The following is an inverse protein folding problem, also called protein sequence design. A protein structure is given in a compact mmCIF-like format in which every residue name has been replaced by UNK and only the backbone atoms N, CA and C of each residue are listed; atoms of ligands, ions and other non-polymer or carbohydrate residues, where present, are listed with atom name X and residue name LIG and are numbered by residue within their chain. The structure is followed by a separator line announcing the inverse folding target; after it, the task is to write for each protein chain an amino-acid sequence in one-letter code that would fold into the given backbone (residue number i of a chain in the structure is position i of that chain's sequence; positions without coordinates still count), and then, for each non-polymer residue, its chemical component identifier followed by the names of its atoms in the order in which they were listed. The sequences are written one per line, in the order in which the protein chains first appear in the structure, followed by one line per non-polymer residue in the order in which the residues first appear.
data_IF_794365517719
#
_entry.id   IF_794365517719
#
_cell.length_a   1.000
_cell.length_b   1.000
_cell.length_c   1.000
_cell.angle_alpha   90.00
_cell.angle_beta   90.00
_cell.angle_gamma   90.00
#
_symmetry.space_group_name_H-M   'P 1'
#
loop_
_entity.id
_entity.type
_entity.pdbx_description
1 polymer ?
#
# COMPACT_ATOMS: atom_id res chain seq x y z
N UNK A 1 58.30 -18.88 34.34
CA UNK A 1 57.63 -18.44 33.43
C UNK A 1 56.37 -18.09 33.17
N UNK A 2 55.46 -17.01 34.76
CA UNK A 2 54.41 -16.93 34.48
C UNK A 2 53.79 -16.34 33.35
N UNK A 3 52.73 -16.63 32.52
CA UNK A 3 52.12 -16.23 31.67
C UNK A 3 50.72 -15.39 32.55
N UNK A 4 50.83 -13.66 32.78
CA UNK A 4 50.16 -12.62 32.83
C UNK A 4 48.81 -13.16 31.71
N UNK A 5 47.93 -13.40 31.67
CA UNK A 5 46.68 -13.47 30.20
C UNK A 5 46.65 -11.68 30.68
N UNK A 6 46.22 -11.15 29.97
CA UNK A 6 46.22 -9.67 29.68
C UNK A 6 44.47 -9.58 29.69
N UNK A 7 44.08 -9.60 30.90
CA UNK A 7 42.95 -8.95 31.25
C UNK A 7 41.91 -7.65 30.29
N UNK A 8 43.14 -7.02 29.87
CA UNK A 8 43.32 -6.01 29.29
C UNK A 8 42.46 -5.74 27.81
N UNK A 9 42.57 -7.41 27.25
CA UNK A 9 42.52 -7.36 26.26
C UNK A 9 40.85 -7.96 26.14
N UNK A 10 40.57 -8.87 26.67
CA UNK A 10 39.31 -8.69 27.10
C UNK A 10 38.06 -7.92 27.59
N UNK A 11 38.78 -6.57 28.52
CA UNK A 11 37.79 -5.62 28.74
C UNK A 11 37.81 -4.75 27.86
N UNK A 12 38.92 -4.60 26.64
CA UNK A 12 39.06 -3.86 25.54
C UNK A 12 37.79 -4.33 24.42
N UNK A 13 37.31 -5.56 24.29
CA UNK A 13 36.54 -6.41 23.28
C UNK A 13 35.28 -5.86 23.76
N UNK A 14 35.05 -6.03 25.22
CA UNK A 14 34.12 -5.94 25.86
C UNK A 14 33.18 -4.54 25.98
N UNK A 15 34.31 -3.57 26.23
CA UNK A 15 34.08 -2.24 25.87
C UNK A 15 33.64 -1.79 24.15
N UNK A 16 34.29 -2.24 23.10
CA UNK A 16 34.41 -2.14 22.33
C UNK A 16 32.78 -2.50 21.32
N UNK A 17 32.30 -3.94 21.66
CA UNK A 17 31.07 -4.53 21.67
C UNK A 17 30.02 -3.95 21.79
N UNK A 18 30.32 -2.97 23.22
CA UNK A 18 28.82 -2.65 24.05
C UNK A 18 28.85 -1.72 23.12
N UNK A 19 30.12 -0.39 23.14
CA UNK A 19 30.49 0.91 22.35
C UNK A 19 28.75 0.94 20.80
N UNK A 20 29.18 -0.19 20.46
CA UNK A 20 28.82 -0.74 18.98
C UNK A 20 27.36 -0.98 19.26
N UNK A 21 27.03 -1.88 19.92
CA UNK A 21 25.63 -1.81 20.33
C UNK A 21 24.71 -0.94 21.03
N UNK A 22 25.46 0.42 22.15
CA UNK A 22 24.47 1.40 22.42
C UNK A 22 24.39 2.33 21.25
N UNK A 23 24.89 2.36 20.02
CA UNK A 23 25.38 3.05 18.58
C UNK A 23 24.46 2.75 18.14
N UNK A 24 24.31 1.48 17.46
CA UNK A 24 23.00 0.43 17.44
C UNK A 24 21.40 1.08 17.52
N UNK A 25 21.40 0.76 19.13
CA UNK A 25 20.22 1.32 19.77
C UNK A 25 19.75 2.57 19.64
N UNK A 26 20.93 3.42 19.56
CA UNK A 26 20.23 5.22 19.84
C UNK A 26 20.05 5.60 18.65
N UNK A 27 20.44 4.45 17.07
CA UNK A 27 19.80 5.07 15.85
C UNK A 27 18.31 4.32 15.45
N UNK A 28 17.92 3.20 16.42
CA UNK A 28 16.94 2.26 16.23
C UNK A 28 16.06 3.23 16.69
N UNK A 29 16.01 3.45 18.58
CA UNK A 29 15.76 4.40 18.86
C UNK A 29 15.38 5.82 18.25
N UNK A 30 16.24 6.82 17.51
CA UNK A 30 15.98 8.00 16.20
C UNK A 30 15.07 7.43 15.54
N UNK A 31 15.17 6.29 14.85
CA UNK A 31 14.34 5.80 13.57
C UNK A 31 12.81 5.39 14.12
N UNK A 32 12.81 5.34 15.52
CA UNK A 32 11.06 4.67 15.73
C UNK A 32 10.39 6.58 15.98
N UNK A 33 11.09 7.21 17.22
CA UNK A 33 10.68 8.52 16.93
C UNK A 33 10.63 9.34 15.71
N UNK A 34 11.18 8.87 14.59
CA UNK A 34 10.63 9.33 13.35
C UNK A 34 9.94 9.21 12.40
N UNK A 35 9.26 7.63 13.08
CA UNK A 35 8.11 7.02 12.85
C UNK A 35 6.74 7.12 13.13
N UNK A 36 6.80 8.13 14.47
CA UNK A 36 5.75 8.28 15.23
C UNK A 36 5.66 9.57 14.95
N UNK A 37 6.48 10.55 14.82
CA UNK A 37 5.63 11.68 14.34
C UNK A 37 5.51 12.00 12.85
N UNK A 38 5.83 10.99 11.79
CA UNK A 38 5.61 11.29 10.48
C UNK A 38 3.82 10.59 10.64
N UNK A 39 3.24 9.75 11.86
CA UNK A 39 2.21 9.28 11.73
C UNK A 39 1.30 10.21 12.23
N UNK A 40 1.49 10.85 13.75
CA UNK A 40 1.10 11.52 14.31
C UNK A 40 0.66 13.23 13.62
N UNK A 41 1.71 13.60 13.03
CA UNK A 41 1.46 15.17 12.19
C UNK A 41 0.53 14.56 10.91
N UNK A 42 0.33 13.24 10.76
CA UNK A 42 -1.11 12.60 9.65
C UNK A 42 -2.38 12.17 10.74
N UNK A 43 -2.62 12.44 12.15
CA UNK A 43 -3.72 12.05 12.79
C UNK A 43 -3.63 10.51 12.86
N UNK A 44 -2.96 9.74 12.70
CA UNK A 44 -2.56 8.38 12.99
C UNK A 44 -1.58 8.06 14.28
N UNK A 45 -2.38 7.03 14.80
CA UNK A 45 -2.03 6.51 16.05
C UNK A 45 -0.28 5.49 15.84
N UNK A 46 0.43 5.82 16.65
CA UNK A 46 1.95 4.98 16.47
C UNK A 46 1.33 3.86 16.87
N UNK A 47 1.89 2.16 16.22
CA UNK A 47 1.51 1.12 16.25
C UNK A 47 3.13 0.60 16.80
N UNK A 48 3.47 0.47 17.94
CA UNK A 48 5.10 -0.24 18.15
C UNK A 48 5.21 -1.27 17.62
N UNK A 49 4.04 -2.38 17.76
CA UNK A 49 4.39 -3.72 17.00
C UNK A 49 4.76 -3.91 15.80
N UNK A 50 3.60 -3.32 14.87
CA UNK A 50 3.46 -3.09 13.97
C UNK A 50 5.17 -2.16 13.05
N UNK A 51 5.52 -1.21 13.52
CA UNK A 51 6.81 -0.49 13.21
C UNK A 51 7.80 -1.40 13.39
N UNK A 52 7.79 -2.00 14.88
CA UNK A 52 8.96 -2.87 14.89
C UNK A 52 9.04 -3.83 13.64
N UNK A 53 8.07 -4.77 13.48
CA UNK A 53 7.85 -6.13 12.61
C UNK A 53 8.15 -5.57 11.11
N UNK A 54 7.68 -4.39 10.96
CA UNK A 54 8.00 -3.79 9.18
C UNK A 54 9.47 -3.47 9.33
N UNK A 55 9.93 -2.66 10.55
CA UNK A 55 11.49 -2.86 10.34
C UNK A 55 12.48 -3.98 10.36
N UNK A 56 11.91 -4.86 11.74
CA UNK A 56 12.93 -6.16 10.99
C UNK A 56 12.90 -6.65 9.88
N UNK A 57 11.40 -6.62 8.79
CA UNK A 57 11.47 -7.45 7.88
C UNK A 57 11.25 -5.98 6.71
N UNK A 58 12.08 -4.98 7.06
CA UNK A 58 11.68 -4.08 5.80
C UNK A 58 12.08 -4.06 4.74
N UNK A 59 13.70 -4.94 4.64
CA UNK A 59 13.62 -5.27 2.94
C UNK A 59 12.97 -6.17 2.55
N UNK A 60 11.78 -7.05 2.91
CA UNK A 60 10.92 -8.28 2.02
C UNK A 60 9.77 -6.90 2.14
N UNK A 61 9.50 -6.29 2.93
CA UNK A 61 8.44 -5.63 2.94
C UNK A 61 8.61 -4.69 1.52
N UNK A 62 9.47 -3.60 1.61
CA UNK A 62 9.76 -2.95 0.64
C UNK A 62 9.90 -3.60 -0.86
N UNK A 63 10.46 -4.70 -1.19
CA UNK A 63 10.32 -5.35 -2.27
C UNK A 63 9.06 -5.67 -2.75
N UNK A 64 8.36 -6.29 -1.73
CA UNK A 64 6.93 -6.95 -2.07
C UNK A 64 6.38 -5.58 -2.48
N UNK A 65 6.21 -4.87 -1.61
CA UNK A 65 5.17 -3.38 -1.77
C UNK A 65 5.77 -2.67 -3.24
N UNK A 66 6.97 -2.63 -3.48
CA UNK A 66 7.29 -1.84 -4.53
C UNK A 66 6.96 -2.69 -5.88
N UNK A 67 6.92 -4.28 -6.10
CA UNK A 67 6.43 -4.72 -6.97
C UNK A 67 5.46 -4.74 -7.33
N UNK A 68 4.50 -4.87 -6.16
CA UNK A 68 2.86 -5.28 -6.18
C UNK A 68 2.33 -3.32 -6.96
N UNK A 69 3.12 -2.16 -6.31
CA UNK A 69 2.68 -1.06 -6.84
C UNK A 69 3.30 -1.23 -7.94
N UNK A 70 3.71 -1.71 -8.81
CA UNK A 70 4.27 -1.41 -10.43
C UNK A 70 3.48 -2.48 -11.37
N UNK A 71 2.98 -3.67 -10.58
CA UNK A 71 1.98 -4.07 -11.07
C UNK A 71 1.06 -3.71 -11.09
N UNK A 72 -0.16 -2.96 -10.22
CA UNK A 72 -1.04 -2.44 -10.13
C UNK A 72 -0.92 -0.80 -10.74
N UNK A 73 0.23 -0.45 -11.00
CA UNK A 73 0.11 0.73 -11.74
C UNK A 73 0.31 0.34 -13.49
N UNK A 74 1.28 -0.33 -13.68
CA UNK A 74 0.92 -0.91 -15.02
C UNK A 74 0.01 -1.17 -15.77
N UNK A 75 -0.30 -0.65 -16.98
CA UNK A 75 -1.13 -0.98 -17.28
C UNK A 75 -1.20 -1.88 -18.80
N UNK A 76 -0.11 -2.53 -18.98
CA UNK A 76 0.19 -3.50 -20.00
C UNK A 76 -0.57 -5.13 -19.06
N UNK A 77 -2.04 -4.64 -18.88
CA UNK A 77 -3.02 -5.96 -18.82
C UNK A 77 -2.63 -6.56 -20.26
N UNK A 78 -2.87 -8.26 -20.11
CA UNK A 78 -3.05 -8.69 -21.49
C UNK A 78 -3.93 -8.36 -22.40
N UNK A 79 -3.57 -8.27 -23.63
CA UNK A 79 -4.35 -7.77 -24.56
C UNK A 79 -5.88 -8.44 -24.70
N UNK A 80 -6.11 -9.73 -23.58
CA UNK A 80 -7.16 -10.57 -23.88
C UNK A 80 -8.45 -10.28 -22.65
N UNK A 81 -6.97 -9.16 -21.70
CA UNK A 81 -8.26 -9.00 -20.37
C UNK A 81 -9.15 -7.61 -20.12
N UNK A 82 -9.87 -7.20 -21.23
CA UNK A 82 -10.03 -5.75 -21.07
C UNK A 82 -9.39 -4.62 -21.86
N UNK A 83 -9.33 -5.27 -23.25
CA UNK A 83 -9.08 -4.71 -24.47
C UNK A 83 -9.46 -3.24 -24.74
N UNK A 84 -10.79 -2.83 -24.33
CA UNK A 84 -11.44 -1.96 -25.19
C UNK A 84 -11.30 -0.80 -24.16
N UNK A 85 -11.26 -0.76 -22.61
CA UNK A 85 -10.94 -0.06 -21.63
C UNK A 85 -9.31 0.03 -21.61
N UNK A 86 -8.71 -0.82 -22.23
CA UNK A 86 -7.16 -0.87 -22.55
C UNK A 86 -7.16 0.62 -23.49
N UNK A 87 -7.77 0.06 -24.69
CA UNK A 87 -7.33 1.19 -25.70
C UNK A 87 -8.35 2.36 -25.49
N UNK A 88 -9.53 2.74 -25.05
CA UNK A 88 -9.79 3.65 -24.09
C UNK A 88 -8.64 4.96 -23.36
N UNK A 89 -8.39 3.89 -22.08
CA UNK A 89 -6.97 4.25 -21.55
C UNK A 89 -5.98 5.25 -21.50
N UNK A 90 -5.04 4.48 -23.02
CA UNK A 90 -4.45 4.73 -23.97
C UNK A 90 -4.48 5.97 -24.72
N UNK A 91 -5.57 6.52 -25.25
CA UNK A 91 -5.71 7.36 -25.97
C UNK A 91 -4.62 8.42 -25.66
N UNK A 92 -4.37 8.88 -24.41
CA UNK A 92 -3.84 10.15 -23.99
C UNK A 92 -3.11 9.89 -22.31
N UNK A 93 -2.63 10.78 -21.55
CA UNK A 93 -2.32 10.68 -20.54
C UNK A 93 -3.81 10.81 -19.67
N UNK A 94 -4.36 12.02 -20.53
CA UNK A 94 -5.35 12.87 -19.79
C UNK A 94 -6.68 11.73 -19.80
N UNK A 95 -6.69 11.21 -20.95
CA UNK A 95 -8.05 9.88 -20.95
C UNK A 95 -7.74 8.89 -19.99
N UNK A 96 -6.53 8.74 -19.62
CA UNK A 96 -6.25 7.66 -18.51
C UNK A 96 -6.93 7.96 -17.06
N UNK A 97 -6.46 9.31 -16.84
CA UNK A 97 -7.05 9.87 -15.68
C UNK A 97 -8.32 10.32 -15.34
N UNK A 98 -9.10 10.53 -16.63
CA UNK A 98 -10.67 10.87 -16.67
C UNK A 98 -11.16 9.75 -16.75
N UNK A 99 -10.91 8.47 -17.78
CA UNK A 99 -11.43 7.50 -16.87
C UNK A 99 -11.46 6.60 -16.23
N UNK A 100 -10.51 6.69 -15.50
CA UNK A 100 -10.64 6.23 -13.95
C UNK A 100 -11.93 7.31 -13.21
N UNK A 101 -11.89 8.59 -12.69
CA UNK A 101 -12.75 9.30 -12.77
C UNK A 101 -14.38 8.84 -12.97
N UNK A 102 -14.37 8.65 -14.21
CA UNK A 102 -15.82 8.01 -14.95
C UNK A 102 -16.02 6.69 -14.02
N UNK A 103 -14.95 5.69 -14.13
CA UNK A 103 -15.70 4.81 -13.45
C UNK A 103 -16.04 4.77 -12.07
N UNK A 104 -15.02 5.14 -11.41
CA UNK A 104 -15.49 5.32 -10.21
C UNK A 104 -16.74 6.16 -9.93
N UNK A 105 -17.03 7.43 -10.50
CA UNK A 105 -18.56 7.41 -10.50
C UNK A 105 -19.50 6.56 -10.81
N UNK A 106 -19.27 5.55 -11.97
CA UNK A 106 -20.48 4.44 -12.13
C UNK A 106 -20.45 3.45 -11.65
N UNK A 107 -19.22 3.52 -10.20
CA UNK A 107 -19.17 2.65 -9.73
C UNK A 107 -20.04 2.80 -8.25
N UNK A 108 -20.11 4.23 -8.44
CA UNK A 108 -21.47 4.93 -7.05
C UNK A 108 -22.38 5.16 -7.62
N UNK A 109 -23.07 5.80 -9.01
CA UNK A 109 -23.95 5.96 -9.47
C UNK A 109 -24.39 5.39 -10.87
N UNK A 110 -25.62 4.56 -10.78
CA UNK A 110 -25.89 3.70 -11.65
C UNK A 110 -25.85 4.95 -13.27
N UNK A 111 -26.11 5.91 -13.25
CA UNK A 111 -26.01 6.80 -14.30
C UNK A 111 -25.02 8.05 -14.11
N UNK A 112 -24.37 8.54 -14.77
CA UNK A 112 -23.60 10.20 -14.98
C UNK A 112 -23.42 11.29 -16.20
N UNK A 113 -23.20 12.15 -15.91
CA UNK A 113 -23.60 13.55 -17.13
C UNK A 113 -21.86 13.72 -17.02
N UNK A 114 -21.34 14.65 -17.95
CA UNK A 114 -20.17 15.39 -18.10
C UNK A 114 -19.90 16.47 -17.00
N UNK A 115 -20.82 17.22 -16.48
CA UNK A 115 -20.93 18.27 -15.56
C UNK A 115 -20.67 17.13 -13.74
N UNK A 116 -20.66 16.06 -13.59
CA UNK A 116 -20.78 15.93 -12.46
C UNK A 116 -18.85 15.25 -12.51
N UNK A 117 -18.72 14.79 -13.86
CA UNK A 117 -17.38 13.57 -13.95
C UNK A 117 -16.07 15.43 -14.14
N UNK A 118 -16.50 16.57 -14.77
CA UNK A 118 -15.98 17.52 -14.69
C UNK A 118 -15.69 18.04 -13.11
N UNK A 119 -16.67 17.88 -12.14
CA UNK A 119 -16.58 18.41 -10.81
C UNK A 119 -15.69 17.33 -10.12
N UNK A 120 -15.98 16.19 -10.14
CA UNK A 120 -14.90 15.23 -9.67
C UNK A 120 -13.97 15.44 -10.01
N UNK A 121 -13.49 15.27 -11.59
CA UNK A 121 -12.04 15.95 -11.80
C UNK A 121 -11.30 16.73 -11.51
N UNK A 122 -11.82 18.19 -10.73
CA UNK A 122 -11.64 19.38 -10.11
C UNK A 122 -11.38 18.89 -8.66
N UNK A 123 -12.33 18.09 -8.29
CA UNK A 123 -11.59 17.56 -6.66
C UNK A 123 -10.42 16.60 -6.61
N UNK A 124 -10.29 16.11 -7.55
CA UNK A 124 -9.32 15.15 -7.20
C UNK A 124 -7.34 15.93 -8.30
N UNK A 125 -7.59 17.38 -8.40
CA UNK A 125 -6.44 18.12 -8.51
C UNK A 125 -6.43 17.55 -10.35
N UNK A 126 -7.40 17.36 -10.88
CA UNK A 126 -7.29 16.55 -12.34
C UNK A 126 -7.38 18.04 -13.29
N UNK A 127 -6.90 18.77 -14.09
CA UNK A 127 -7.06 19.86 -14.97
C UNK A 127 -7.41 19.25 -16.24
N UNK A 128 -8.81 19.27 -16.20
CA UNK A 128 -9.58 19.44 -17.55
C UNK A 128 -10.66 20.05 -17.93
N UNK A 129 -10.80 20.66 -19.18
CA UNK A 129 -11.44 21.39 -19.96
C UNK A 129 -12.80 20.12 -20.05
N UNK A 130 -14.27 20.95 -19.76
CA UNK A 130 -15.38 20.42 -20.42
C UNK A 130 -15.54 19.90 -21.73
N UNK A 131 -14.95 20.28 -22.39
CA UNK A 131 -15.07 19.51 -24.15
C UNK A 131 -14.29 18.41 -24.17
N UNK A 132 -13.44 18.68 -23.37
CA UNK A 132 -12.11 17.16 -22.95
C UNK A 132 -13.03 15.87 -22.65
N UNK A 133 -13.65 16.15 -21.54
CA UNK A 133 -14.29 15.26 -20.70
C UNK A 133 -15.33 14.58 -21.74
N UNK A 134 -16.25 15.96 -22.56
CA UNK A 134 -17.32 15.28 -23.37
C UNK A 134 -16.44 14.04 -24.93
N UNK A 135 -15.28 14.50 -25.11
CA UNK A 135 -14.68 13.77 -26.46
C UNK A 135 -14.20 12.54 -25.66
N UNK A 136 -13.73 12.27 -24.49
CA UNK A 136 -13.39 10.88 -23.87
C UNK A 136 -14.67 10.00 -23.56
N UNK A 137 -15.75 10.94 -22.89
CA UNK A 137 -17.02 10.18 -22.78
C UNK A 137 -17.36 9.32 -24.64
N UNK A 138 -17.41 10.17 -25.48
CA UNK A 138 -17.96 10.20 -26.45
C UNK A 138 -17.60 9.35 -27.09
N UNK A 139 -16.09 9.02 -26.84
CA UNK A 139 -15.21 7.86 -27.41
C UNK A 139 -15.28 6.39 -26.64
N UNK A 140 -15.93 6.64 -25.64
CA UNK A 140 -16.01 5.35 -25.02
C UNK A 140 -17.56 4.59 -25.38
N UNK A 141 -18.24 5.93 -25.75
CA UNK A 141 -19.62 5.45 -26.19
C UNK A 141 -19.38 4.54 -27.59
N UNK A 142 -18.66 5.14 -28.68
CA UNK A 142 -17.68 4.83 -30.17
C UNK A 142 -17.64 3.10 -29.69
N UNK A 143 -16.75 3.19 -28.68
CA UNK A 143 -16.12 1.71 -28.65
C UNK A 143 -17.05 0.84 -27.32
N UNK A 144 -18.20 1.20 -27.27
CA UNK A 144 -19.20 0.41 -26.67
C UNK A 144 -19.09 -0.14 -25.12
N UNK A 145 -17.88 1.14 -24.33
CA UNK A 145 -18.13 0.76 -22.81
C UNK A 145 -18.49 1.36 -22.23
N UNK A 146 -19.77 2.77 -22.87
CA UNK A 146 -20.53 3.54 -22.30
C UNK A 146 -21.74 3.46 -23.31
N UNK A 147 -23.20 3.49 -22.72
CA UNK A 147 -24.05 3.95 -23.34
C UNK A 147 -24.92 5.25 -23.14
N UNK A 148 -25.50 5.51 -23.83
CA UNK A 148 -26.37 6.92 -23.57
C UNK A 148 -28.02 6.76 -23.44
N UNK A 149 -27.93 6.77 -22.01
CA UNK A 149 -29.48 6.34 -21.40
C UNK A 149 -30.67 7.32 -21.63
N UNK A 150 -30.43 8.84 -21.97
CA UNK A 150 -31.31 9.93 -22.01
C UNK A 150 -30.28 11.14 -22.30
N UNK A 151 -30.93 12.06 -23.11
CA UNK A 151 -30.74 12.92 -23.60
C UNK A 151 -31.38 14.35 -22.95
N UNK A 152 -31.06 14.88 -22.53
CA UNK A 152 -32.16 15.75 -21.65
C UNK A 152 -31.51 17.18 -22.36
N UNK A 153 -32.42 18.57 -21.81
CA UNK A 153 -32.07 19.61 -22.14
C UNK A 153 -30.76 19.94 -21.35
N UNK A 154 -30.22 19.55 -19.96
CA UNK A 154 -29.80 19.50 -18.87
C UNK A 154 -28.42 18.77 -19.03
N UNK A 155 -28.47 17.82 -20.24
CA UNK A 155 -27.31 16.78 -19.99
C UNK A 155 -27.42 15.28 -21.27
N UNK A 156 -26.75 14.98 -20.78
CA UNK A 156 -26.58 13.79 -21.62
C UNK A 156 -26.38 13.00 -20.37
N UNK A 157 -27.07 11.75 -19.81
CA UNK A 157 -26.46 10.84 -19.35
C UNK A 157 -26.20 9.49 -19.68
N UNK A 158 -25.21 9.16 -19.17
CA UNK A 158 -23.98 7.61 -19.26
C UNK A 158 -24.18 6.71 -18.28
N UNK A 159 -24.30 5.55 -19.00
CA UNK A 159 -24.28 4.83 -18.42
C UNK A 159 -22.94 3.18 -18.62
N UNK A 160 -22.42 2.57 -17.54
CA UNK A 160 -21.47 1.40 -18.42
C UNK A 160 -23.00 0.40 -19.12
N UNK A 161 -21.86 0.00 -20.26
CA UNK A 161 -22.78 -1.19 -20.93
C UNK A 161 -22.54 -2.51 -20.14
N UNK A 162 -22.72 -3.77 -20.55
CA UNK A 162 -22.45 -4.91 -20.13
C UNK A 162 -21.15 -5.05 -20.45
N UNK A 163 -20.47 -4.91 -21.77
CA UNK A 163 -19.06 -4.65 -21.74
C UNK A 163 -18.04 -4.09 -20.85
N UNK A 164 -18.69 -3.05 -20.75
CA UNK A 164 -17.50 -1.60 -19.40
C UNK A 164 -17.41 -2.41 -18.30
N UNK A 165 -19.16 -3.42 -17.82
CA UNK A 165 -18.79 -4.28 -16.96
C UNK A 165 -17.56 -5.52 -16.85
N UNK A 166 -18.26 -6.00 -17.70
CA UNK A 166 -16.93 -7.25 -17.88
C UNK A 166 -15.55 -6.83 -17.82
N UNK A 167 -15.19 -6.28 -18.70
CA UNK A 167 -13.76 -5.56 -18.86
C UNK A 167 -13.59 -4.45 -17.85
N UNK A 168 -14.34 -4.42 -16.40
CA UNK A 168 -14.13 -3.73 -15.10
C UNK A 168 -13.45 -4.90 -14.19
N UNK A 169 -14.26 -5.93 -14.55
CA UNK A 169 -14.50 -6.74 -13.35
C UNK A 169 -12.85 -7.64 -14.23
N UNK A 170 -12.83 -7.90 -15.58
CA UNK A 170 -12.04 -9.33 -15.91
C UNK A 170 -10.30 -8.19 -15.61
N UNK A 171 -10.25 -6.96 -15.20
CA UNK A 171 -9.48 -6.28 -15.05
C UNK A 171 -8.77 -6.11 -13.77
N UNK A 172 -9.99 -6.07 -12.98
CA UNK A 172 -9.97 -6.02 -11.71
C UNK A 172 -9.12 -7.72 -11.04
N UNK A 173 -9.78 -8.91 -11.79
CA UNK A 173 -9.45 -9.92 -11.73
C UNK A 173 -8.29 -10.62 -11.56
N UNK A 174 -7.76 -9.93 -12.79
CA UNK A 174 -6.51 -9.78 -13.15
C UNK A 174 -5.09 -9.57 -12.33
N UNK A 175 -5.30 -7.78 -11.70
CA UNK A 175 -4.59 -6.89 -11.12
C UNK A 175 -4.51 -7.95 -9.76
N UNK A 176 -5.35 -7.78 -9.37
CA UNK A 176 -5.62 -8.62 -7.79
C UNK A 176 -5.06 -10.29 -8.13
N UNK A 177 -4.87 -10.60 -8.86
CA UNK A 177 -4.96 -12.23 -8.77
C UNK A 177 -2.85 -12.45 -9.02
N UNK A 178 -2.47 -11.08 -9.65
CA UNK A 178 -1.13 -11.12 -9.92
C UNK A 178 -0.42 -11.37 -8.89
N UNK A 179 0.84 -12.80 -8.74
CA UNK A 179 1.63 -13.32 -7.64
C UNK A 179 2.12 -11.93 -6.84
N UNK A 180 2.55 -10.81 -7.62
CA UNK A 180 3.09 -10.33 -6.63
C UNK A 180 2.00 -8.97 -6.06
N UNK A 181 1.28 -9.04 -6.08
CA UNK A 181 -0.07 -8.14 -5.86
C UNK A 181 -0.32 -9.34 -4.59
N UNK A 182 -0.94 -10.08 -4.73
CA UNK A 182 -0.89 -11.70 -3.71
C UNK A 182 -0.04 -11.78 -2.74
N UNK A 183 0.99 -11.59 -3.24
CA UNK A 183 2.04 -11.87 -2.33
C UNK A 183 2.28 -10.49 -1.19
N UNK A 184 2.04 -9.29 -1.66
CA UNK A 184 2.21 -8.14 -1.06
C UNK A 184 0.91 -8.32 -0.06
N UNK A 185 -0.15 -8.49 -0.76
CA UNK A 185 -1.85 -8.60 0.67
C UNK A 185 -1.07 -9.72 1.58
N UNK A 186 -1.11 -10.60 1.26
CA UNK A 186 -0.71 -12.04 2.61
C UNK A 186 0.75 -11.30 3.29
N UNK A 187 1.18 -10.15 3.13
CA UNK A 187 2.54 -9.62 4.12
C UNK A 187 1.64 -8.72 4.71
N UNK A 188 0.83 -7.86 4.19
CA UNK A 188 0.04 -7.19 4.55
C UNK A 188 -1.24 -7.60 5.78
N UNK A 189 -1.61 -8.51 5.41
CA UNK A 189 -2.25 -9.86 6.36
C UNK A 189 -1.71 -10.24 7.32
N UNK A 190 -0.30 -11.31 7.15
CA UNK A 190 0.73 -11.62 8.48
C UNK A 190 1.07 -10.09 9.46
N UNK A 191 0.90 -9.04 8.78
CA UNK A 191 1.41 -8.02 10.06
C UNK A 191 -0.02 -8.05 10.48
N UNK A 192 -1.02 -7.61 10.26
CA UNK A 192 -2.00 -7.84 11.08
C UNK A 192 -2.38 -8.77 12.10
N UNK A 193 -1.95 -9.87 11.67
CA UNK A 193 -2.52 -11.25 12.33
C UNK A 193 -1.34 -10.99 13.93
N UNK A 194 0.09 -10.95 13.47
CA UNK A 194 0.76 -10.88 14.20
C UNK A 194 0.59 -9.51 15.19
N UNK A 195 0.09 -8.69 15.41
CA UNK A 195 -0.65 -7.55 15.88
C UNK A 195 -1.45 -7.49 16.74
N UNK A 196 -2.47 -8.56 16.57
CA UNK A 196 -3.46 -9.36 17.77
C UNK A 196 -3.19 -10.21 18.38
N UNK A 197 -2.28 -10.79 17.71
CA UNK A 197 -1.42 -12.29 18.37
C UNK A 197 -0.58 -11.51 19.40
N UNK A 198 0.38 -10.80 19.22
CA UNK A 198 0.85 -9.71 20.56
C UNK A 198 -0.20 -9.28 21.16
N UNK A 199 -0.92 -8.03 20.75
CA UNK A 199 -1.99 -7.50 21.85
C UNK A 199 -2.86 -8.96 22.62
N UNK A 200 -3.58 -9.62 21.95
CA UNK A 200 -3.73 -10.58 22.78
C UNK A 200 -2.64 -11.56 23.77
N UNK A 201 -1.45 -11.68 23.66
CA UNK A 201 -0.53 -12.24 24.57
C UNK A 201 -0.61 -11.10 25.82
N UNK A 202 -0.34 -9.67 25.64
CA UNK A 202 -0.01 -8.47 26.32
C UNK A 202 -1.29 -9.06 27.20
N UNK A 203 -2.59 -8.86 27.16
CA UNK A 203 -3.87 -8.92 27.55
C UNK A 203 -3.91 -9.85 28.39
N UNK A 204 -3.26 -11.62 28.04
CA UNK A 204 -2.76 -12.39 28.96
C UNK A 204 -2.20 -12.43 29.95
N UNK A 205 -0.67 -11.94 29.32
CA UNK A 205 0.17 -11.31 30.53
C UNK A 205 -0.16 -10.62 31.79
N UNK A 206 -0.73 -9.51 31.29
CA UNK A 206 -1.02 -8.43 32.27
C UNK A 206 -2.54 -9.21 33.21
N UNK A 207 -3.15 -10.04 32.93
CA UNK A 207 -4.45 -10.68 33.61
C UNK A 207 -3.56 -11.82 34.26
N UNK A 208 -2.58 -12.72 34.20
CA UNK A 208 -2.54 -13.97 34.69
C UNK A 208 -0.75 -13.16 35.46
N UNK A 209 0.36 -12.27 35.80
CA UNK A 209 1.14 -12.41 36.11
C UNK A 209 2.45 -13.29 36.53
N UNK A 210 2.09 -14.21 37.37
CA UNK A 210 2.75 -15.58 38.19
C UNK A 210 2.79 -16.30 36.91
N UNK A 211 2.98 -16.47 35.85
CA UNK A 211 3.20 -17.23 34.76
C UNK A 211 4.63 -16.94 34.25
N UNK A 212 5.34 -17.92 34.79
CA UNK A 212 7.17 -17.53 33.95
C UNK A 212 7.00 -17.48 32.49
N UNK A 213 6.72 -16.76 31.93
CA UNK A 213 7.14 -16.75 30.55
C UNK A 213 8.33 -16.77 30.06
N UNK A 214 9.15 -17.74 29.76
CA UNK A 214 10.17 -17.68 28.77
C UNK A 214 10.60 -16.09 28.40
N UNK A 215 11.68 -16.15 29.05
CA UNK A 215 12.00 -14.45 28.59
C UNK A 215 12.28 -14.12 27.04
N UNK A 216 11.37 -14.23 26.26
CA UNK A 216 10.86 -13.47 25.01
C UNK A 216 11.49 -12.39 24.06
N UNK A 217 12.40 -12.35 23.60
CA UNK A 217 13.30 -10.55 23.48
C UNK A 217 12.21 -9.72 23.42
N UNK A 218 12.58 -8.85 23.96
CA UNK A 218 11.29 -7.12 23.88
C UNK A 218 11.49 -7.20 21.91
N UNK A 219 10.72 -6.48 21.56
CA UNK A 219 10.12 -5.91 20.69
C UNK A 219 11.59 -4.93 20.30
N UNK A 220 11.95 -4.51 21.00
CA UNK A 220 13.51 -3.24 21.10
C UNK A 220 14.70 -4.24 20.37
N UNK A 221 14.71 -5.28 21.60
CA UNK A 221 15.59 -6.30 21.30
C UNK A 221 16.06 -7.13 19.98
N UNK A 222 14.22 -7.51 19.62
CA UNK A 222 14.13 -8.15 18.22
C UNK A 222 14.88 -7.37 17.16
N UNK A 223 14.14 -5.78 17.04
CA UNK A 223 15.01 -4.91 15.53
C UNK A 223 16.52 -4.64 16.79
N UNK A 224 16.81 -4.84 17.27
CA UNK A 224 18.40 -4.57 17.52
C UNK A 224 19.28 -6.12 16.80
N UNK A 225 18.90 -7.06 17.04
CA UNK A 225 19.13 -8.43 16.60
C UNK A 225 18.64 -8.62 15.15
N UNK A 226 17.81 -8.14 14.80
CA UNK A 226 17.52 -7.94 13.11
C UNK A 226 18.71 -8.11 12.50
N UNK A 227 19.64 -9.08 12.42
CA UNK A 227 20.76 -8.88 11.57
C UNK A 227 20.48 -8.51 9.72
N UNK A 228 21.15 -8.26 8.97
CA UNK A 228 21.38 -7.97 8.02
C UNK A 228 21.20 -8.68 6.82
N UNK A 229 19.66 -9.05 6.42
CA UNK A 229 19.58 -10.11 5.55
C UNK A 229 20.00 -9.23 4.12
N UNK A 230 21.49 -9.73 3.62
CA UNK A 230 22.33 -9.54 2.85
C UNK A 230 21.78 -10.33 1.81
#
# INVERSE_FOLDING_TARGET
MRFQFDDTQETQMGTFKMEQFLAKAKIVKQRFGRRERVLESRGRKYDEVTSHMLWVCRRSFCRAGTRAILTLSNHAISEDAGRTLGRWRQTSVTSGLVSRVIMDLLLEYDVITVSQVETQCRRESVPVKRTLVTKIMNHAVEIDLLSIVKKTRDGTEYELTELGREELIDRMVLKYTEPDVVKFARKVVMLDDIRREYEGAMKERNTNPSRTWDAEPSLFEMALRADYDD
#
